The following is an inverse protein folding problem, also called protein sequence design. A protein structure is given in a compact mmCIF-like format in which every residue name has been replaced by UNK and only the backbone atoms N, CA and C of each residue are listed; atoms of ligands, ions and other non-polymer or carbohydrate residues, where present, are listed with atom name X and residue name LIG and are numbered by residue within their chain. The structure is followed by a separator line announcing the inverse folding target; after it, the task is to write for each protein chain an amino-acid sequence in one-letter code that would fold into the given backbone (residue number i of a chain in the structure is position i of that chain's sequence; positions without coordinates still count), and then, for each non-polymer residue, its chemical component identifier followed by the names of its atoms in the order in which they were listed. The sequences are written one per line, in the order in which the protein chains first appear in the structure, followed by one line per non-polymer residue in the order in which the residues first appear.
data_IF_978205117437
#
_entry.id   IF_978205117437
#
_cell.length_a   1.000
_cell.length_b   1.000
_cell.length_c   1.000
_cell.angle_alpha   90.00
_cell.angle_beta   90.00
_cell.angle_gamma   90.00
#
_symmetry.space_group_name_H-M   'P 1'
#
loop_
_entity.id
_entity.type
_entity.pdbx_description
1 polymer ?
#
# COMPACT_ATOMS: atom_id res chain seq x y z
N UNK A 1 -3.67 7.85 -14.61
CA UNK A 1 -4.96 6.83 -14.43
C UNK A 1 -5.69 8.37 -13.32
N UNK A 2 -6.91 8.49 -14.16
CA UNK A 2 -8.12 9.48 -13.38
C UNK A 2 -7.79 9.03 -11.88
N UNK A 3 -8.36 9.38 -10.64
CA UNK A 3 -9.02 9.02 -9.85
C UNK A 3 -7.88 7.95 -8.86
N UNK A 4 -6.78 7.97 -9.24
CA UNK A 4 -5.74 7.51 -8.78
C UNK A 4 -5.03 8.19 -7.25
N UNK A 5 -5.13 7.59 -6.12
CA UNK A 5 -4.76 8.27 -5.21
C UNK A 5 -3.50 7.28 -4.17
N UNK A 6 -2.49 8.11 -3.98
CA UNK A 6 -1.35 6.99 -3.06
C UNK A 6 -1.23 7.87 -1.83
N UNK A 7 -1.33 6.87 -0.65
CA UNK A 7 -1.57 7.41 1.01
C UNK A 7 -0.27 6.97 1.30
N UNK A 8 0.67 7.68 1.90
CA UNK A 8 1.60 6.77 3.19
C UNK A 8 0.77 6.27 4.31
N UNK A 9 1.34 5.37 4.44
CA UNK A 9 0.77 4.45 5.59
C UNK A 9 1.76 3.25 6.17
N UNK A 10 1.59 2.94 7.45
CA UNK A 10 2.32 2.08 7.78
C UNK A 10 1.44 0.69 7.77
N UNK A 11 2.20 -0.81 7.34
CA UNK A 11 1.94 -1.77 6.92
C UNK A 11 2.43 -2.82 7.36
N UNK A 12 1.65 -3.67 8.40
CA UNK A 12 2.42 -4.87 8.96
C UNK A 12 3.47 -4.18 9.76
N UNK A 13 3.15 -2.55 10.42
CA UNK A 13 4.33 -2.26 10.89
C UNK A 13 6.21 -1.55 9.99
N UNK A 14 5.58 -1.89 8.82
CA UNK A 14 6.62 -1.60 8.20
C UNK A 14 6.16 0.18 7.15
N UNK A 15 7.13 0.67 6.75
CA UNK A 15 7.05 1.71 5.94
C UNK A 15 6.15 1.63 4.66
N UNK A 16 4.96 1.97 4.01
CA UNK A 16 4.14 1.85 3.15
C UNK A 16 3.67 2.71 2.64
N UNK A 17 3.04 2.70 1.27
CA UNK A 17 1.80 3.19 0.37
C UNK A 17 0.48 2.20 0.34
N UNK A 18 -0.57 3.02 0.14
CA UNK A 18 -1.84 2.50 -0.18
C UNK A 18 -1.95 3.48 -1.71
N UNK A 19 -2.15 2.84 -2.57
CA UNK A 19 -2.77 3.15 -4.15
C UNK A 19 -4.35 2.97 -3.55
N UNK A 20 -5.31 3.98 -3.40
CA UNK A 20 -6.38 4.00 -4.04
C UNK A 20 -7.30 4.50 -5.55
N UNK A 21 -8.14 3.79 -6.26
CA UNK A 21 -8.82 4.10 -7.28
C UNK A 21 -10.14 4.19 -6.65
N UNK A 22 -10.38 5.52 -6.45
CA UNK A 22 -11.80 6.29 -6.18
C UNK A 22 -12.19 6.01 -4.90
N UNK A 23 -11.27 6.45 -3.92
CA UNK A 23 -10.93 5.83 -2.77
C UNK A 23 -11.18 4.30 -2.14
N UNK A 24 -10.96 3.89 -3.44
CA UNK A 24 -11.32 2.11 -3.09
C UNK A 24 -9.35 1.82 -3.04
N UNK A 25 -9.03 0.68 -1.81
CA UNK A 25 -7.80 0.21 -1.89
C UNK A 25 -7.48 -0.42 -2.94
N UNK A 26 -6.72 -0.47 -4.13
CA UNK A 26 -6.54 -1.56 -5.08
C UNK A 26 -4.89 -2.02 -4.53
N UNK A 27 -3.88 -1.56 -4.16
CA UNK A 27 -2.63 -1.86 -4.01
C UNK A 27 -2.15 -1.01 -2.38
N UNK A 28 -1.29 -2.27 -1.83
CA UNK A 28 -0.47 -1.59 -0.64
C UNK A 28 0.54 -2.18 -0.84
N UNK A 29 1.43 -1.36 -0.58
CA UNK A 29 2.93 -1.36 -0.77
C UNK A 29 3.68 -1.45 0.52
N UNK A 30 4.66 -2.45 0.77
CA UNK A 30 5.70 -2.22 2.09
C UNK A 30 6.88 -2.40 2.21
N UNK A 31 7.89 -1.09 2.38
CA UNK A 31 8.98 -1.44 2.09
C UNK A 31 9.98 -1.90 3.27
N UNK A 32 10.80 -2.90 2.92
CA UNK A 32 12.14 -2.78 3.61
C UNK A 32 13.21 -1.46 3.48
N UNK A 33 13.63 -0.91 4.52
CA UNK A 33 14.31 0.01 4.12
C UNK A 33 15.37 -0.18 4.84
N UNK A 34 16.97 -0.20 4.77
CA UNK A 34 18.64 -0.56 5.20
C UNK A 34 19.05 0.81 4.94
N UNK A 35 19.97 1.60 5.85
CA UNK A 35 20.93 2.72 5.22
C UNK A 35 19.84 3.69 4.41
N UNK A 36 18.91 4.20 4.76
CA UNK A 36 18.26 4.80 4.09
C UNK A 36 17.92 4.91 2.73
N UNK A 37 17.71 3.82 2.29
CA UNK A 37 17.46 3.08 0.83
C UNK A 37 16.39 1.97 0.89
N UNK A 38 15.48 1.93 0.04
CA UNK A 38 14.51 0.91 -0.16
C UNK A 38 15.38 -0.27 -0.76
N UNK A 39 15.50 -1.18 0.05
CA UNK A 39 15.81 -2.88 -0.05
C UNK A 39 14.88 -3.29 -0.54
N UNK A 40 13.52 -3.90 -0.39
CA UNK A 40 12.65 -5.03 -0.84
C UNK A 40 11.34 -3.68 -0.87
N UNK A 41 10.67 -4.27 -2.13
CA UNK A 41 9.21 -3.66 -2.15
C UNK A 41 8.60 -4.64 -2.94
N UNK A 42 7.57 -4.90 -1.30
CA UNK A 42 5.91 -5.68 -1.84
C UNK A 42 4.88 -5.03 -2.72
N UNK A 43 4.12 -5.12 -3.56
CA UNK A 43 2.89 -4.63 -3.80
C UNK A 43 2.55 -6.21 -3.88
N UNK A 44 0.93 -5.66 -2.95
CA UNK A 44 -0.11 -6.75 -2.62
C UNK A 44 -1.58 -6.20 -3.51
N UNK A 45 -2.09 -6.64 -4.55
CA UNK A 45 -2.79 -6.27 -5.21
C UNK A 45 -4.38 -7.30 -5.14
N UNK A 46 -4.25 -8.41 -3.92
CA UNK A 46 -5.08 -9.49 -4.19
C UNK A 46 -6.00 -8.79 -3.42
N UNK A 47 -7.42 -8.88 -4.11
CA UNK A 47 -8.34 -8.67 -3.72
C UNK A 47 -9.35 -9.12 -1.94
N UNK A 48 -8.71 -10.31 -1.68
CA UNK A 48 -9.23 -11.16 -0.83
C UNK A 48 -8.24 -10.96 0.49
N UNK A 49 -7.59 -9.80 -0.02
CA UNK A 49 -5.98 -9.75 1.31
C UNK A 49 -6.20 -8.09 1.59
N UNK A 50 -7.11 -7.71 0.16
CA UNK A 50 -7.21 -6.31 0.81
C UNK A 50 -8.93 -5.48 1.33
N UNK A 51 -9.22 -7.03 1.66
CA UNK A 51 -10.87 -6.67 2.21
C UNK A 51 -10.48 -5.82 3.87
N UNK A 52 -9.83 -6.24 4.30
CA UNK A 52 -9.48 -5.92 6.05
C UNK A 52 -9.45 -3.86 5.42
N UNK A 53 -8.66 -3.61 4.36
CA UNK A 53 -8.30 -2.01 4.02
C UNK A 53 -9.73 -1.63 3.15
N UNK A 54 -10.50 -2.42 3.14
CA UNK A 54 -11.77 -1.77 2.55
C UNK A 54 -13.28 -0.91 3.40
N UNK A 55 -12.78 -1.25 4.86
CA UNK A 55 -13.60 -1.04 5.87
C UNK A 55 -13.17 0.98 6.12
N UNK A 56 -13.84 1.85 6.03
CA UNK A 56 -13.61 2.88 6.31
C UNK A 56 -13.53 3.34 7.97
#
# INVERSE_FOLDING_TARGET
MPGLTILERTVNGQPGLIAQQDGVTVTVFAFDIAADRITRIWAVRNPDKLRPWTAR
#
